data_IF_575985704826
#
_entry.id   IF_575985704826
#
_cell.length_a   1.000
_cell.length_b   1.000
_cell.length_c   1.000
_cell.angle_alpha   90.00
_cell.angle_beta   90.00
_cell.angle_gamma   90.00
#
_symmetry.space_group_name_H-M   'P 1'
#
loop_
_entity.id
_entity.type
_entity.pdbx_description
1 polymer ?
#
# COMPACT_ATOMS: atom_id res chain seq x y z
N UNK A 1 -3.36 11.49 -3.30
CA UNK A 1 -3.60 10.61 -4.57
C UNK A 1 -4.46 11.84 -5.27
N UNK A 2 -5.90 12.24 -4.82
CA UNK A 2 -6.71 12.95 -5.81
C UNK A 2 -5.67 13.98 -7.14
N UNK A 3 -5.45 14.45 -6.54
CA UNK A 3 -4.50 15.70 -7.19
C UNK A 3 -4.27 14.90 -8.53
N UNK A 4 -2.98 13.77 -8.19
CA UNK A 4 -2.53 13.02 -9.36
C UNK A 4 -3.56 12.39 -10.06
N UNK A 5 -4.60 11.73 -9.44
CA UNK A 5 -5.62 10.95 -10.03
C UNK A 5 -6.31 12.44 -11.08
N UNK A 6 -6.79 13.49 -10.69
CA UNK A 6 -7.45 14.05 -11.46
C UNK A 6 -6.70 14.51 -12.91
N UNK A 7 -4.78 14.77 -12.58
CA UNK A 7 -3.89 15.24 -13.74
C UNK A 7 -3.94 14.31 -14.12
N UNK A 8 -3.84 13.14 -14.08
CA UNK A 8 -3.73 11.95 -14.79
C UNK A 8 -5.30 11.43 -16.16
N UNK A 9 -6.03 11.69 -15.63
CA UNK A 9 -7.14 11.62 -16.06
C UNK A 9 -7.60 13.03 -17.23
N UNK A 10 -6.67 13.98 -16.48
CA UNK A 10 -7.02 15.10 -17.80
C UNK A 10 -5.70 14.88 -18.99
N UNK A 11 -4.98 14.41 -18.62
CA UNK A 11 -4.15 14.03 -20.09
C UNK A 11 -4.78 12.99 -20.99
N UNK A 12 -5.97 12.47 -20.67
CA UNK A 12 -6.82 11.76 -21.39
C UNK A 12 -7.76 12.49 -22.01
N UNK A 13 -8.76 13.18 -21.07
CA UNK A 13 -10.09 13.82 -21.14
C UNK A 13 -10.05 15.48 -21.26
N UNK A 14 -8.51 15.79 -21.22
CA UNK A 14 -8.23 17.34 -21.47
C UNK A 14 -9.20 18.30 -20.03
N UNK A 15 -9.48 19.39 -20.21
CA UNK A 15 -9.48 20.12 -18.60
C UNK A 15 -10.86 19.24 -18.04
N UNK A 16 -11.72 18.62 -18.60
CA UNK A 16 -13.43 18.60 -17.66
C UNK A 16 -12.46 17.84 -16.82
N UNK A 17 -12.03 16.74 -16.48
CA UNK A 17 -11.64 16.39 -14.96
C UNK A 17 -11.61 17.31 -13.73
N UNK A 18 -10.30 18.33 -14.04
CA UNK A 18 -9.74 19.89 -13.52
C UNK A 18 -11.16 20.81 -13.22
N UNK A 19 -12.06 20.53 -14.21
CA UNK A 19 -13.39 21.66 -14.52
C UNK A 19 -14.29 20.67 -13.58
N UNK A 20 -14.18 19.30 -13.26
CA UNK A 20 -15.60 19.16 -12.47
C UNK A 20 -14.50 18.90 -11.18
N UNK A 21 -13.44 18.51 -10.56
CA UNK A 21 -12.86 19.03 -9.48
C UNK A 21 -13.17 20.20 -8.70
N UNK A 22 -12.91 21.32 -10.05
CA UNK A 22 -13.23 22.65 -9.44
C UNK A 22 -14.84 23.35 -9.27
N UNK A 23 -15.58 22.36 -9.68
CA UNK A 23 -16.92 22.42 -9.70
C UNK A 23 -17.45 21.89 -8.54
N UNK A 24 -17.07 20.36 -8.07
CA UNK A 24 -17.55 19.87 -7.09
C UNK A 24 -16.39 19.95 -5.97
N UNK A 25 -15.25 20.91 -5.36
CA UNK A 25 -14.22 20.66 -4.59
C UNK A 25 -15.15 20.41 -3.49
N UNK A 26 -16.24 20.75 -2.75
CA UNK A 26 -16.39 20.53 -1.53
C UNK A 26 -16.77 19.49 -1.29
N UNK A 27 -16.79 18.32 -2.17
CA UNK A 27 -16.80 16.90 -1.95
C UNK A 27 -15.80 16.18 -2.03
N UNK A 28 -14.69 17.02 -1.76
CA UNK A 28 -12.93 16.65 -1.44
C UNK A 28 -13.35 16.42 0.26
N UNK A 29 -14.33 17.38 1.14
CA UNK A 29 -14.18 17.69 2.35
C UNK A 29 -15.34 17.11 3.01
N UNK A 30 -17.18 16.62 2.56
CA UNK A 30 -17.62 16.18 2.73
C UNK A 30 -18.40 14.86 2.67
N UNK A 31 -17.14 14.49 0.82
CA UNK A 31 -17.13 12.95 0.72
C UNK A 31 -15.85 12.11 0.64
N UNK A 32 -15.15 12.46 0.26
CA UNK A 32 -13.69 11.74 0.03
C UNK A 32 -12.54 11.62 1.16
N UNK A 33 -12.48 12.81 2.04
CA UNK A 33 -12.02 12.69 2.93
C UNK A 33 -12.26 11.97 4.36
N UNK A 34 -14.04 11.79 4.53
CA UNK A 34 -14.56 11.30 5.75
C UNK A 34 -14.66 9.89 4.98
N UNK A 35 -14.33 9.46 4.22
CA UNK A 35 -14.41 8.08 3.73
C UNK A 35 -13.11 7.15 3.38
N UNK A 36 -12.05 7.89 2.99
CA UNK A 36 -10.34 7.76 3.28
C UNK A 36 -9.95 7.83 5.01
N UNK A 37 -10.69 8.52 5.93
CA UNK A 37 -10.40 8.30 7.37
C UNK A 37 -11.12 7.07 8.06
N UNK A 38 -12.36 7.20 7.15
CA UNK A 38 -12.97 5.15 8.00
C UNK A 38 -12.44 4.53 7.12
N UNK A 39 -11.95 4.59 5.93
CA UNK A 39 -11.34 2.90 5.66
C UNK A 39 -9.86 2.85 6.27
N UNK A 40 -9.19 3.84 6.39
CA UNK A 40 -7.93 4.11 6.66
C UNK A 40 -8.23 3.29 8.47
N UNK A 41 -8.91 3.56 9.51
CA UNK A 41 -9.56 3.25 10.49
C UNK A 41 -9.93 1.66 10.81
N UNK A 42 -10.67 1.71 9.86
CA UNK A 42 -11.37 0.25 9.67
C UNK A 42 -10.56 -1.16 8.80
N UNK A 43 -10.14 -0.44 7.96
CA UNK A 43 -9.47 -1.35 6.95
C UNK A 43 -7.91 -1.46 6.95
N UNK A 44 -7.26 -0.18 6.10
CA UNK A 44 -6.25 -0.14 5.82
C UNK A 44 -5.15 -0.39 6.77
N UNK A 45 -5.47 0.13 7.96
CA UNK A 45 -4.26 -0.15 9.19
C UNK A 45 -3.99 -1.27 10.02
N UNK A 46 -5.09 -2.19 9.97
CA UNK A 46 -4.74 -3.30 10.25
C UNK A 46 -4.08 -4.17 9.32
N UNK A 47 -4.26 -4.01 7.88
CA UNK A 47 -3.95 -4.78 7.32
C UNK A 47 -2.30 -4.30 7.49
N UNK A 48 -2.25 -2.90 6.85
CA UNK A 48 -0.49 -2.97 6.68
C UNK A 48 0.68 -2.74 7.91
N UNK A 49 -0.16 -2.71 9.62
CA UNK A 49 0.45 -3.10 10.73
C UNK A 49 1.01 -4.56 10.12
N UNK A 50 0.51 -5.69 9.51
CA UNK A 50 0.83 -6.73 9.49
C UNK A 50 2.07 -6.64 8.37
N UNK A 51 1.77 -6.39 7.03
CA UNK A 51 2.15 -6.41 5.84
C UNK A 51 3.39 -5.56 5.96
N UNK A 52 3.06 -3.70 6.23
CA UNK A 52 4.39 -3.29 6.27
C UNK A 52 5.02 -2.94 7.53
N UNK A 53 4.53 -3.58 8.42
CA UNK A 53 5.17 -2.99 9.64
C UNK A 53 5.83 -4.21 10.35
N UNK A 54 5.00 -5.25 9.66
CA UNK A 54 5.85 -7.00 10.27
C UNK A 54 6.36 -7.97 9.08
N UNK A 55 5.99 -7.94 8.37
CA UNK A 55 6.64 -8.24 6.81
C UNK A 55 7.36 -8.04 6.18
N UNK A 56 7.20 -6.71 5.66
CA UNK A 56 8.02 -6.22 4.50
C UNK A 56 9.44 -6.14 5.50
N UNK A 57 9.85 -5.42 6.23
CA UNK A 57 11.07 -5.10 6.57
C UNK A 57 11.78 -6.59 7.08
N UNK A 58 11.29 -7.72 7.50
CA UNK A 58 11.68 -8.68 7.56
C UNK A 58 12.03 -9.36 5.71
N UNK A 59 11.69 -8.63 5.03
CA UNK A 59 11.76 -9.40 3.40
C UNK A 59 12.39 -8.91 3.09
N UNK A 60 12.59 -7.30 3.15
CA UNK A 60 13.55 -6.59 2.81
C UNK A 60 14.99 -6.93 3.18
N UNK A 61 15.22 -7.45 4.00
CA UNK A 61 16.09 -7.59 4.82
C UNK A 61 17.10 -9.04 4.14
N UNK A 62 16.48 -9.95 3.99
CA UNK A 62 16.68 -11.19 3.10
C UNK A 62 16.96 -11.28 1.93
N UNK A 63 15.81 -10.46 0.86
CA UNK A 63 15.91 -10.91 -0.45
C UNK A 63 15.83 -9.17 -1.00
N UNK A 64 16.03 -8.58 -0.13
CA UNK A 64 15.78 -6.53 -0.90
C UNK A 64 14.61 -6.62 -1.55
N UNK A 65 14.50 -5.44 -1.62
CA UNK A 65 13.12 -4.51 -1.18
C UNK A 65 11.88 -4.77 -2.64
N UNK A 66 13.25 -5.12 -3.92
CA UNK A 66 11.90 -5.10 -4.71
C UNK A 66 11.30 -6.84 -4.80
N UNK A 67 11.91 -7.69 -4.20
CA UNK A 67 11.79 -9.25 -4.23
C UNK A 67 10.85 -9.06 -2.81
N UNK A 68 10.56 -8.54 -1.67
CA UNK A 68 10.39 -8.12 -0.70
C UNK A 68 8.50 -7.29 -1.46
N UNK A 69 8.66 -6.53 -2.19
CA UNK A 69 7.22 -6.62 -2.84
C UNK A 69 6.47 -7.62 -3.71
N UNK A 70 7.23 -8.07 -3.88
CA UNK A 70 6.50 -9.17 -5.27
C UNK A 70 6.40 -10.13 -3.77
N UNK A 71 7.13 -11.30 -2.92
CA UNK A 71 5.97 -11.41 -2.35
C UNK A 71 4.96 -10.97 -1.25
N UNK A 72 5.08 -10.40 -0.94
CA UNK A 72 3.93 -9.21 -0.18
C UNK A 72 3.05 -9.54 -1.04
N UNK A 73 3.20 -9.09 -2.03
CA UNK A 73 2.21 -8.89 -3.27
C UNK A 73 1.08 -9.87 -3.23
N UNK A 74 2.09 -10.89 -4.05
CA UNK A 74 1.36 -12.28 -3.94
C UNK A 74 1.06 -12.73 -2.92
N UNK A 75 1.56 -12.73 -2.03
CA UNK A 75 1.25 -13.21 -0.36
C UNK A 75 -0.53 -12.73 -0.11
N UNK A 76 -0.54 -11.10 -0.36
CA UNK A 76 -1.72 -10.32 -0.13
C UNK A 76 -2.98 -10.83 -1.09
N UNK A 77 -2.60 -10.66 -2.52
CA UNK A 77 -3.74 -11.36 -3.43
C UNK A 77 -4.15 -12.93 -2.98
N UNK A 78 -3.33 -13.55 -2.49
CA UNK A 78 -3.71 -15.27 -1.86
C UNK A 78 -4.78 -14.81 -0.56
N UNK A 79 -4.14 -13.71 0.14
CA UNK A 79 -5.23 -13.30 1.26
C UNK A 79 -6.20 -13.11 0.74
N UNK A 80 -6.74 -12.33 0.03
CA UNK A 80 -8.18 -11.87 -0.19
C UNK A 80 -8.90 -13.13 -1.19
N UNK A 81 -8.39 -14.04 -1.74
CA UNK A 81 -9.32 -15.09 -2.55
C UNK A 81 -10.12 -15.29 -1.97
N UNK A 82 -10.47 -15.64 -0.28
CA UNK A 82 -12.11 -16.12 0.49
C UNK A 82 -12.68 -14.43 -0.03
N UNK A 83 -12.34 -13.28 0.10
CA UNK A 83 -13.72 -12.42 -0.43
C UNK A 83 -14.12 -12.52 -1.93
N UNK A 84 -12.82 -12.66 -3.01
CA UNK A 84 -13.54 -12.79 -4.46
C UNK A 84 -14.69 -13.93 -4.82
N UNK A 85 -14.50 -14.87 -3.65
CA UNK A 85 -15.31 -15.93 -4.06
C UNK A 85 -16.76 -15.71 -3.55
N UNK A 86 -16.91 -14.66 -2.62
CA UNK A 86 -18.09 -14.21 -2.10
C UNK A 86 -18.76 -13.40 -3.11
N UNK A 87 -17.94 -12.08 -3.56
CA UNK A 87 -18.17 -11.17 -4.04
C UNK A 87 -18.65 -11.46 -5.42
N UNK A 88 -18.23 -12.58 -6.11
CA UNK A 88 -17.88 -13.02 -7.57
C UNK A 88 -19.77 -13.64 -7.98
N UNK A 89 -20.68 -13.68 -7.21
CA UNK A 89 -21.47 -14.10 -7.43
C UNK A 89 -22.44 -13.11 -8.50
N UNK A 90 -22.35 -12.14 -8.10
CA UNK A 90 -22.35 -10.96 -8.66
C UNK A 90 -22.14 -10.88 -10.14
N UNK A 91 -20.75 -11.11 -10.47
CA UNK A 91 -19.66 -11.11 -11.64
C UNK A 91 -19.95 -12.37 -12.35
N UNK A 92 -20.39 -13.42 -12.24
CA UNK A 92 -20.61 -14.63 -12.68
C UNK A 92 -21.74 -14.60 -13.73
N UNK A 93 -22.86 -13.70 -13.28
CA UNK A 93 -24.26 -13.54 -14.02
C UNK A 93 -23.88 -12.52 -15.34
N UNK A 94 -22.77 -11.59 -15.02
CA UNK A 94 -22.93 -10.76 -15.85
C UNK A 94 -21.95 -11.15 -17.44
N UNK A 95 -21.07 -12.23 -17.25
CA UNK A 95 -19.58 -12.64 -17.94
C UNK A 95 -20.15 -14.48 -18.72
N UNK A 96 -20.89 -14.76 -17.85
CA UNK A 96 -20.90 -16.16 -18.28
C UNK A 96 -19.75 -17.16 -18.02
N UNK A 97 -18.59 -16.81 -17.44
CA UNK A 97 -18.12 -17.75 -16.88
C UNK A 97 -17.97 -18.85 -15.94
N UNK A 98 -17.48 -19.94 -16.10
CA UNK A 98 -17.35 -21.15 -14.64
C UNK A 98 -16.67 -20.72 -13.28
N UNK A 99 -17.19 -21.24 -12.63
CA UNK A 99 -15.88 -20.97 -11.41
C UNK A 99 -14.20 -20.85 -11.38
N UNK A 100 -14.11 -21.88 -12.47
CA UNK A 100 -12.52 -22.54 -12.56
C UNK A 100 -12.04 -21.23 -13.47
N UNK A 101 -13.00 -21.28 -14.76
CA UNK A 101 -12.59 -20.41 -15.62
C UNK A 101 -11.91 -18.83 -15.25
N UNK A 102 -12.89 -18.83 -13.97
CA UNK A 102 -12.75 -16.96 -12.97
C UNK A 102 -11.50 -16.63 -12.59
N UNK A 103 -11.25 -18.06 -11.94
CA UNK A 103 -9.88 -17.95 -10.89
C UNK A 103 -8.47 -18.09 -12.03
N UNK A 104 -8.62 -18.67 -12.94
CA UNK A 104 -7.77 -18.70 -13.81
C UNK A 104 -7.19 -17.79 -15.09
N UNK A 105 -8.45 -16.61 -14.63
CA UNK A 105 -8.55 -14.96 -15.48
C UNK A 105 -7.96 -14.24 -14.40
N UNK A 106 -8.82 -14.04 -13.26
CA UNK A 106 -8.64 -13.26 -12.30
C UNK A 106 -7.49 -13.22 -11.29
N UNK A 107 -7.29 -14.53 -11.32
CA UNK A 107 -6.21 -14.62 -10.01
C UNK A 107 -4.99 -13.91 -10.12
N UNK A 108 -4.13 -13.92 -11.57
CA UNK A 108 -2.95 -13.68 -12.41
C UNK A 108 -3.09 -12.01 -12.57
N UNK A 109 -4.16 -11.34 -12.57
CA UNK A 109 -4.17 -10.08 -12.20
C UNK A 109 -4.86 -9.49 -11.55
N UNK A 110 -5.19 -10.11 -10.20
CA UNK A 110 -5.01 -9.42 -8.57
C UNK A 110 -3.74 -9.57 -8.03
N UNK A 111 -2.88 -10.74 -8.52
CA UNK A 111 -1.81 -10.49 -8.48
C UNK A 111 -0.74 -9.54 -8.90
N UNK A 112 -1.26 -9.23 -10.02
CA UNK A 112 -0.08 -8.38 -11.16
C UNK A 112 -0.32 -7.29 -9.75
N UNK A 113 -1.21 -6.16 -10.40
CA UNK A 113 -2.07 -5.63 -9.47
C UNK A 113 -1.33 -5.12 -7.92
N UNK A 114 -2.29 -6.30 -7.38
CA UNK A 114 -1.06 -6.41 -5.77
C UNK A 114 0.40 -5.82 -5.70
N UNK A 115 1.13 -6.67 -6.71
CA UNK A 115 2.19 -6.35 -6.45
C UNK A 115 3.04 -5.46 -7.31
N UNK A 116 2.61 -4.35 -8.32
CA UNK A 116 2.16 -3.08 -8.48
C UNK A 116 2.24 -2.21 -7.92
N UNK A 117 1.14 -2.48 -7.02
CA UNK A 117 0.95 -1.67 -5.96
C UNK A 117 1.93 -2.08 -4.47
N UNK A 118 2.05 -2.83 -4.18
CA UNK A 118 3.15 -3.27 -3.35
C UNK A 118 4.66 -2.81 -3.92
N UNK A 119 5.47 -2.49 -4.67
CA UNK A 119 6.71 -1.93 -4.81
C UNK A 119 6.15 -0.41 -5.05
N UNK A 120 5.24 0.48 -5.19
CA UNK A 120 5.01 1.58 -4.91
C UNK A 120 4.81 2.21 -3.32
N UNK A 121 3.91 1.17 -2.14
CA UNK A 121 3.77 0.96 -1.09
C UNK A 121 5.65 1.21 -0.60
N UNK A 122 5.91 -0.05 -1.24
CA UNK A 122 7.36 -0.33 0.10
C UNK A 122 8.81 0.75 -0.75
N UNK A 123 8.79 1.44 -1.76
CA UNK A 123 9.83 2.66 -2.08
C UNK A 123 8.85 4.02 -1.23
N UNK A 124 7.56 4.19 -1.10
CA UNK A 124 6.81 5.40 -0.16
C UNK A 124 7.39 4.93 1.28
N UNK A 125 7.09 3.79 1.42
CA UNK A 125 7.48 3.10 3.28
C UNK A 125 9.04 3.98 3.12
N UNK A 126 9.97 3.25 2.72
CA UNK A 126 11.12 3.26 2.60
C UNK A 126 11.75 4.82 2.70
N UNK A 127 11.12 6.03 1.43
CA UNK A 127 11.48 6.98 1.71
C UNK A 127 10.92 8.01 2.84
N UNK A 128 10.31 7.28 3.46
CA UNK A 128 9.13 8.18 4.66
C UNK A 128 10.23 7.28 6.14
N UNK A 129 11.31 6.63 5.80
CA UNK A 129 11.87 5.88 7.01
C UNK A 129 10.68 5.09 7.68
N UNK A 130 10.33 4.19 7.04
CA UNK A 130 9.36 3.30 8.02
C UNK A 130 8.00 3.43 8.25
N UNK A 131 7.31 4.81 7.90
CA UNK A 131 6.16 5.00 8.56
C UNK A 131 5.08 4.27 7.77
N UNK A 132 4.67 3.24 8.55
CA UNK A 132 3.26 2.65 8.33
C UNK A 132 2.32 3.68 8.45
N UNK A 133 2.06 4.38 9.14
CA UNK A 133 1.00 5.49 8.89
C UNK A 133 0.65 6.24 7.85
N UNK A 134 1.69 6.47 6.85
CA UNK A 134 1.97 6.99 5.76
C UNK A 134 1.75 6.97 4.34
N UNK A 135 2.22 4.98 5.02
CA UNK A 135 1.43 4.29 3.98
C UNK A 135 -0.01 3.49 3.99
N UNK A 136 -0.65 3.22 5.32
CA UNK A 136 -1.92 3.36 5.20
C UNK A 136 -2.59 4.29 5.02
N UNK A 137 -2.21 5.52 5.13
CA UNK A 137 -3.05 6.58 4.19
C UNK A 137 -2.88 7.06 2.88
N UNK A 138 -1.69 6.40 2.24
CA UNK A 138 -2.22 5.94 0.72
C UNK A 138 -2.71 4.95 0.50
N UNK A 139 -2.86 3.99 1.19
CA UNK A 139 -3.68 2.62 1.11
C UNK A 139 -5.20 3.33 1.21
N UNK A 140 -5.61 3.54 2.01
CA UNK A 140 -7.32 4.36 1.98
C UNK A 140 -7.21 5.06 1.02
N UNK A 141 -6.36 6.01 0.97
CA UNK A 141 -6.35 7.59 -0.30
C UNK A 141 -6.72 6.68 -1.59
N UNK A 142 -5.77 5.50 -2.21
CA UNK A 142 -5.86 4.67 -3.18
C UNK A 142 -7.75 4.07 -3.37
N UNK A 143 -7.95 3.21 -2.37
CA UNK A 143 -8.96 2.24 -2.23
C UNK A 143 -10.13 3.48 -2.64
N UNK A 144 -10.43 4.48 -1.72
CA UNK A 144 -11.26 4.95 -2.09
C UNK A 144 -11.08 6.34 -3.74
N UNK A 145 -9.81 6.80 -3.90
CA UNK A 145 -9.62 7.39 -4.91
C UNK A 145 -10.04 5.89 -6.70
N UNK A 146 -9.92 4.84 -6.06
CA UNK A 146 -10.27 3.41 -6.94
C UNK A 146 -11.64 3.40 -7.31
N UNK A 147 -12.28 3.46 -5.98
CA UNK A 147 -13.96 3.08 -6.03
C UNK A 147 -14.87 4.10 -6.29
N UNK A 148 -14.59 5.42 -5.81
CA UNK A 148 -16.05 6.11 -5.74
C UNK A 148 -15.27 7.63 -6.53
N UNK A 149 -14.07 7.66 -7.10
CA UNK A 149 -13.90 9.37 -7.13
C UNK A 149 -14.44 9.80 -8.67
N UNK A 150 -14.74 8.82 -9.54
CA UNK A 150 -15.38 9.17 -10.58
C UNK A 150 -16.79 9.55 -10.84
N UNK A 151 -17.26 8.12 -9.56
CA UNK A 151 -19.06 8.08 -9.75
C UNK A 151 -19.19 9.58 -8.89
N UNK A 152 -18.32 9.88 -7.05
CA UNK A 152 -18.79 11.23 -7.22
C UNK A 152 -18.38 12.32 -8.00
N UNK A 153 -17.24 12.62 -8.59
CA UNK A 153 -17.21 14.17 -9.52
C UNK A 153 -17.42 14.21 -10.73
N UNK A 154 -16.98 12.95 -11.45
CA UNK A 154 -17.62 12.48 -12.80
C UNK A 154 -17.92 11.03 -13.07
N UNK A 155 -19.76 11.75 -12.70
CA UNK A 155 -20.42 10.27 -12.60
C UNK A 155 -21.03 10.02 -14.57
N UNK A 156 -20.69 11.10 -15.28
CA UNK A 156 -21.09 10.47 -16.99
C UNK A 156 -20.04 10.26 -17.31
N UNK A 157 -18.59 10.40 -16.88
CA UNK A 157 -17.53 9.38 -16.99
C UNK A 157 -17.16 8.68 -16.88
N UNK A 158 -18.19 7.68 -16.09
CA UNK A 158 -17.76 6.50 -15.46
C UNK A 158 -17.79 5.02 -16.37
N UNK A 159 -18.61 5.13 -17.74
CA UNK A 159 -18.71 4.25 -18.28
C UNK A 159 -17.05 4.22 -19.23
N UNK A 160 -16.09 5.37 -19.13
CA UNK A 160 -15.01 5.45 -19.71
C UNK A 160 -13.85 4.88 -18.63
N UNK A 161 -14.09 4.71 -17.66
CA UNK A 161 -13.48 4.30 -16.42
C UNK A 161 -14.02 3.32 -15.56
N UNK A 162 -14.85 2.61 -16.27
CA UNK A 162 -15.77 1.70 -15.61
C UNK A 162 -15.22 0.99 -14.71
N UNK A 163 -13.91 0.31 -15.26
CA UNK A 163 -13.46 -0.66 -14.96
C UNK A 163 -12.13 -0.30 -13.82
N UNK A 164 -11.92 1.48 -13.73
CA UNK A 164 -10.33 1.63 -12.90
C UNK A 164 -9.42 0.77 -13.46
N UNK A 165 -9.14 0.60 -14.50
CA UNK A 165 -7.85 -0.13 -15.27
C UNK A 165 -7.04 0.69 -15.64
N UNK A 166 -7.13 1.92 -15.39
CA UNK A 166 -6.31 3.40 -15.96
C UNK A 166 -5.50 3.90 -14.93
N UNK A 167 -6.10 3.74 -13.87
CA UNK A 167 -5.52 3.83 -12.42
C UNK A 167 -4.38 3.17 -12.07
N UNK A 168 -4.30 1.80 -12.57
CA UNK A 168 -3.75 0.46 -12.32
C UNK A 168 -2.75 0.69 -13.48
N UNK A 169 -2.95 1.48 -14.47
CA UNK A 169 -1.89 1.49 -15.76
C UNK A 169 -1.26 2.76 -15.04
N UNK A 170 -1.76 3.60 -14.80
CA UNK A 170 -0.67 5.01 -13.86
C UNK A 170 0.38 4.11 -12.51
N UNK A 171 -0.59 3.35 -11.98
CA UNK A 171 0.43 2.65 -10.82
C UNK A 171 1.08 1.96 -11.20
N UNK A 172 1.09 1.10 -12.26
CA UNK A 172 1.90 0.04 -13.13
C UNK A 172 3.16 0.90 -14.03
N UNK A 173 3.07 1.82 -14.61
CA UNK A 173 3.99 3.09 -14.94
C UNK A 173 4.95 3.12 -13.69
N UNK A 174 4.52 3.73 -12.84
CA UNK A 174 5.04 4.52 -11.47
C UNK A 174 6.14 3.08 -11.28
N UNK A 175 5.26 2.20 -10.62
CA UNK A 175 6.25 1.00 -10.52
C UNK A 175 7.18 0.67 -10.72
N UNK A 176 7.20 0.67 -12.76
CA UNK A 176 7.97 0.40 -13.55
C UNK A 176 9.00 1.55 -13.43
N UNK A 177 8.71 2.46 -13.59
CA UNK A 177 9.71 3.96 -13.36
C UNK A 177 10.19 3.87 -12.34
N UNK A 178 9.59 3.79 -11.07
CA UNK A 178 10.52 3.68 -9.31
C UNK A 178 11.58 2.19 -9.74
N UNK A 179 10.70 1.25 -10.17
CA UNK A 179 12.07 -0.12 -9.88
C UNK A 179 13.29 0.00 -10.83
N UNK A 180 12.94 0.99 -12.39
CA UNK A 180 13.95 1.43 -13.03
C UNK A 180 15.03 2.06 -12.41
N UNK A 181 14.47 3.81 -12.15
CA UNK A 181 15.01 4.82 -11.54
C UNK A 181 16.10 4.19 -10.00
N UNK A 182 15.40 3.45 -9.58
CA UNK A 182 16.14 3.19 -8.25
C UNK A 182 16.71 1.82 -8.40
N UNK A 183 16.73 1.07 -9.80
CA UNK A 183 17.77 -0.03 -10.00
C UNK A 183 17.08 -1.15 -8.79
N UNK A 184 15.86 -1.49 -8.60
CA UNK A 184 15.48 -2.06 -7.86
C UNK A 184 15.57 -2.21 -6.47
N UNK A 185 16.33 -1.14 -6.01
CA UNK A 185 16.33 -0.94 -4.58
C UNK A 185 15.38 0.32 -3.92
N UNK A 186 14.31 0.75 -4.37
CA UNK A 186 13.09 1.04 -4.05
C UNK A 186 13.57 2.09 -2.51
N UNK A 187 14.75 3.04 -2.79
CA UNK A 187 15.19 3.58 -1.46
C UNK A 187 15.44 3.02 -0.15
N UNK A 188 15.46 1.82 -0.15
CA UNK A 188 16.04 0.27 1.03
C UNK A 188 17.26 1.50 1.47
N UNK A 189 17.80 1.48 2.43
CA UNK A 189 18.90 1.79 3.45
C UNK A 189 18.58 0.97 4.11
N UNK A 190 19.55 -0.11 4.29
CA UNK A 190 19.89 -1.41 5.51
C UNK A 190 19.92 -0.95 6.89
N UNK A 191 20.56 0.19 7.33
CA UNK A 191 21.28 0.87 8.50
C UNK A 191 19.78 1.66 9.54
N UNK A 192 18.60 2.38 8.45
CA UNK A 192 17.96 2.39 8.93
C UNK A 192 17.02 2.05 9.78
N UNK A 193 16.45 0.55 9.88
CA UNK A 193 15.99 -0.15 10.45
C UNK A 193 16.19 -0.50 11.77
N UNK A 194 17.47 -0.88 12.35
CA UNK A 194 17.60 -0.92 13.46
C UNK A 194 18.00 -0.20 14.50
N UNK A 195 17.01 -0.51 15.60
CA UNK A 195 17.02 0.66 17.02
C UNK A 195 18.17 0.24 17.14
N UNK A 196 19.44 1.52 17.49
CA UNK A 196 20.26 1.74 18.18
C UNK A 196 20.35 0.69 19.09
N UNK A 197 21.67 -0.41 19.42
CA UNK A 197 21.62 -0.89 20.59
C UNK A 197 22.13 -0.19 21.35
N UNK A 198 20.93 0.02 22.59
CA UNK A 198 21.18 1.14 23.59
C UNK A 198 22.99 0.29 23.93
N UNK A 199 23.81 1.33 23.94
CA UNK A 199 24.97 0.72 24.76
C UNK A 199 24.99 -0.45 25.83
N UNK A 200 25.84 -1.44 26.27
CA UNK A 200 25.61 -1.85 26.89
C UNK A 200 26.78 -1.51 27.91
N UNK A 201 26.26 -0.81 28.74
CA UNK A 201 26.57 0.02 29.89
C UNK A 201 27.53 -1.33 30.71
N UNK A 202 28.57 -1.53 30.45
CA UNK A 202 29.27 -2.39 31.84
C UNK A 202 28.49 -1.83 32.92
N UNK A 203 28.00 -2.10 33.64
CA UNK A 203 27.56 -2.38 35.27
C UNK A 203 28.71 -2.73 36.04
N UNK A 204 29.83 -2.47 36.00
CA UNK A 204 30.96 -2.22 36.58
C UNK A 204 30.07 -2.62 38.60
N UNK A 205 30.03 -3.98 38.36
CA UNK A 205 29.92 -4.87 40.05
C UNK A 205 30.75 -4.03 41.01
N UNK A 206 30.04 -3.60 42.06
CA UNK A 206 31.31 -3.17 42.92
C UNK A 206 31.93 -4.18 43.90
N UNK A 207 33.21 -4.31 43.75
CA UNK A 207 33.86 -5.46 44.18
C UNK A 207 33.93 -5.55 46.11
N UNK A 208 32.79 -6.39 46.76
CA UNK A 208 32.41 -6.97 48.06
C UNK A 208 33.88 -7.19 48.14
N UNK A 209 35.02 -6.56 48.95
CA UNK A 209 36.22 -6.97 49.41
C UNK A 209 36.70 -6.62 50.51
N UNK A 210 36.33 -6.68 51.87
CA UNK A 210 36.76 -6.18 53.05
C UNK A 210 36.34 -7.72 53.79
N UNK A 211 37.31 -8.30 54.09
CA UNK A 211 37.54 -9.76 55.35
C UNK A 211 37.61 -8.62 56.67
N UNK A 212 36.96 -8.98 57.41
CA UNK A 212 36.95 -8.32 58.71
C UNK A 212 38.20 -9.32 59.71
N UNK A 213 38.98 -9.18 60.30
CA UNK A 213 40.01 -9.84 60.86
C UNK A 213 39.63 -9.94 61.98
N UNK A 214 39.22 -11.70 62.50
CA UNK A 214 38.94 -11.76 64.18
C UNK A 214 40.25 -11.12 65.18
N UNK A 215 39.37 -10.50 66.35
CA UNK A 215 39.97 -10.41 67.83
C UNK A 215 39.06 -10.59 68.38
N UNK A 216 39.31 -11.54 69.50
CA UNK A 216 39.50 -11.74 70.61
C UNK A 216 37.98 -12.00 71.40
#
# INVERSE_FOLDING_TARGET
MPPVYFVAASLVLGAAPLGALIEEWPLIFTSYLPKVVMVFLIVSLWEEIGWMGFALPRLQDRYGPLMASVVVGVLWALWHLPAYFNSTQVVADKVGLGEVDRLLYLLPLLILLAVLTRIVMTWLFNVTMGSVIVVTLFHAAFNISNNDLVTAFMPEMNSIFANNGWLYAVLGVLALFLTLFTRGRLSYEPDQATPQEVPSGKVERPISGSEMPSSR
#
